data_IF_887448614844
#
_entry.id   IF_887448614844
#
_cell.length_a   1.000
_cell.length_b   1.000
_cell.length_c   1.000
_cell.angle_alpha   90.00
_cell.angle_beta   90.00
_cell.angle_gamma   90.00
#
_symmetry.space_group_name_H-M   'P 1'
#
loop_
_entity.id
_entity.type
_entity.pdbx_description
1 polymer ?
#
# COMPACT_ATOMS: atom_id res chain seq x y z
N UNK A 1 52.87 37.87 -22.68
CA UNK A 1 52.23 36.53 -23.03
C UNK A 1 52.75 35.27 -22.72
N UNK A 2 51.60 34.45 -22.52
CA UNK A 2 51.37 33.54 -21.39
C UNK A 2 50.20 33.61 -20.56
N UNK A 3 48.84 34.08 -20.00
CA UNK A 3 47.87 33.19 -20.58
C UNK A 3 47.61 32.05 -20.13
N UNK A 4 46.47 31.49 -19.08
CA UNK A 4 45.66 30.68 -19.09
C UNK A 4 45.57 29.49 -18.28
N UNK A 5 45.87 29.61 -17.07
CA UNK A 5 45.58 28.31 -16.09
C UNK A 5 45.05 28.83 -14.54
N UNK A 6 43.78 28.21 -14.53
CA UNK A 6 43.15 28.07 -12.79
C UNK A 6 41.85 28.66 -13.38
N UNK A 7 40.91 28.29 -14.18
CA UNK A 7 39.80 27.84 -13.95
C UNK A 7 39.00 26.51 -14.29
N UNK A 8 39.72 25.67 -12.96
CA UNK A 8 39.43 24.24 -13.50
C UNK A 8 38.79 23.87 -12.12
N UNK A 9 38.54 24.39 -10.84
CA UNK A 9 38.08 24.28 -9.89
C UNK A 9 36.90 24.57 -9.12
N UNK A 10 35.90 24.18 -10.20
CA UNK A 10 34.69 24.99 -10.07
C UNK A 10 33.26 24.01 -10.08
N UNK A 11 33.88 22.60 -11.31
CA UNK A 11 33.06 22.08 -11.90
C UNK A 11 32.89 20.51 -10.86
N UNK A 12 33.58 20.30 -10.15
CA UNK A 12 33.29 18.92 -9.29
C UNK A 12 32.47 18.98 -7.82
N UNK A 13 32.09 20.19 -7.53
CA UNK A 13 31.29 20.15 -6.12
C UNK A 13 30.06 20.14 -6.45
N UNK A 14 28.97 20.48 -7.61
CA UNK A 14 27.92 20.72 -7.77
C UNK A 14 27.34 18.97 -8.34
N UNK A 15 28.17 18.34 -9.05
CA UNK A 15 27.63 16.93 -9.15
C UNK A 15 27.50 15.95 -8.05
N UNK A 16 28.00 15.97 -6.98
CA UNK A 16 28.02 15.13 -5.77
C UNK A 16 26.90 15.01 -4.99
N UNK A 17 26.05 16.50 -4.93
CA UNK A 17 24.76 16.24 -3.94
C UNK A 17 23.83 15.72 -4.41
N UNK A 18 23.24 15.47 -5.89
CA UNK A 18 22.06 15.31 -6.65
C UNK A 18 21.88 13.83 -6.27
N UNK A 19 22.61 12.94 -6.17
CA UNK A 19 22.15 11.17 -5.78
C UNK A 19 21.89 10.85 -4.51
N UNK A 20 21.49 11.73 -3.46
CA UNK A 20 20.98 11.24 -2.50
C UNK A 20 19.75 11.38 -1.52
N UNK A 21 18.80 12.14 -2.78
CA UNK A 21 17.40 11.77 -3.23
C UNK A 21 16.21 11.26 -3.56
N UNK A 22 16.98 10.21 -3.77
CA UNK A 22 16.21 8.77 -4.56
C UNK A 22 15.87 7.88 -3.04
N UNK A 23 15.73 7.72 -1.75
CA UNK A 23 15.17 6.77 -1.23
C UNK A 23 13.85 7.20 -1.70
N UNK A 24 13.14 5.91 -2.22
CA UNK A 24 12.04 5.46 -2.65
C UNK A 24 10.75 5.87 -1.79
N UNK A 25 10.07 6.47 -2.47
CA UNK A 25 8.60 6.55 -1.59
C UNK A 25 8.36 5.39 -1.57
N UNK A 26 8.17 4.67 -0.50
CA UNK A 26 7.63 2.96 -0.79
C UNK A 26 5.80 3.48 -0.97
N UNK A 27 5.80 3.66 -2.08
CA UNK A 27 4.40 4.38 -2.52
C UNK A 27 3.73 2.61 -2.88
N UNK A 28 2.45 2.29 -3.11
CA UNK A 28 1.70 1.39 -3.82
C UNK A 28 2.14 0.61 -4.96
N UNK A 29 2.99 -0.28 -5.07
CA UNK A 29 3.58 -0.81 -6.13
C UNK A 29 2.85 -2.17 -6.72
N UNK A 30 2.51 -1.97 -7.96
CA UNK A 30 1.56 -3.04 -8.41
C UNK A 30 0.73 -3.60 -7.99
N UNK A 31 -0.58 -2.40 -6.92
CA UNK A 31 -1.56 -2.32 -5.86
C UNK A 31 -2.46 -1.55 -7.49
N UNK A 32 -3.76 -2.34 -7.50
CA UNK A 32 -5.15 -1.74 -8.64
C UNK A 32 -6.63 -2.15 -7.03
N UNK A 33 -6.99 -0.77 -7.15
CA UNK A 33 -8.20 -1.33 -6.40
C UNK A 33 -9.32 -0.73 -7.42
N UNK A 34 -10.17 -1.61 -6.80
CA UNK A 34 -12.05 -1.50 -8.16
C UNK A 34 -12.56 -1.27 -7.09
N UNK A 35 -13.51 0.40 -6.81
CA UNK A 35 -14.48 0.11 -6.13
C UNK A 35 -15.93 -0.54 -6.56
N UNK A 36 -16.30 -1.76 -5.62
CA UNK A 36 -17.37 -2.55 -6.01
C UNK A 36 -18.57 -2.20 -5.23
N UNK A 37 -18.78 -1.47 -4.01
CA UNK A 37 -19.56 -0.99 -3.32
C UNK A 37 -19.29 0.69 -2.90
N UNK A 38 -20.10 1.06 -2.67
CA UNK A 38 -19.74 2.30 -1.88
C UNK A 38 -21.05 2.92 -1.73
N UNK A 39 -21.91 3.06 -0.20
CA UNK A 39 -23.07 3.28 0.09
C UNK A 39 -23.38 3.38 1.35
N UNK A 40 -24.39 4.41 1.79
CA UNK A 40 -25.13 4.95 3.09
C UNK A 40 -26.15 3.81 3.60
N UNK A 41 -27.02 3.36 2.29
CA UNK A 41 -27.92 2.38 3.15
C UNK A 41 -27.75 1.12 2.49
N UNK A 42 -28.82 0.22 2.82
CA UNK A 42 -29.04 -1.27 2.49
C UNK A 42 -29.41 -1.18 0.90
N UNK A 43 -29.46 -2.45 0.94
CA UNK A 43 -29.66 -2.69 -1.07
C UNK A 43 -31.43 -2.18 -0.76
N UNK A 44 -32.33 -2.65 0.29
CA UNK A 44 -33.84 -2.25 0.44
C UNK A 44 -33.80 -0.15 0.69
N UNK A 45 -33.01 0.43 0.85
CA UNK A 45 -32.92 1.79 1.08
C UNK A 45 -33.28 2.28 2.59
N UNK A 46 -32.64 1.32 3.51
CA UNK A 46 -32.41 1.61 4.84
C UNK A 46 -31.50 2.14 5.23
N UNK A 47 -31.00 3.51 5.84
CA UNK A 47 -29.70 4.31 6.14
C UNK A 47 -28.72 2.88 6.97
N UNK A 48 -27.77 3.15 7.17
CA UNK A 48 -26.76 2.03 7.70
C UNK A 48 -26.64 2.96 9.10
N UNK A 49 -26.26 1.86 9.84
CA UNK A 49 -26.14 2.50 10.85
C UNK A 49 -25.02 1.49 11.87
N UNK A 50 -24.11 2.43 12.20
CA UNK A 50 -22.89 2.04 12.96
C UNK A 50 -23.28 2.79 14.41
N UNK A 51 -22.22 2.11 15.56
CA UNK A 51 -21.93 3.08 16.63
C UNK A 51 -21.33 4.27 16.67
N UNK A 52 -20.56 4.64 15.54
CA UNK A 52 -19.42 5.75 15.02
C UNK A 52 -20.30 6.73 14.06
N UNK A 53 -19.69 7.76 13.59
CA UNK A 53 -20.12 8.62 12.74
C UNK A 53 -19.90 8.12 11.52
N UNK A 54 -20.56 8.89 10.38
CA UNK A 54 -20.20 8.40 8.64
C UNK A 54 -20.56 7.15 8.45
N UNK A 55 -21.81 7.19 8.69
CA UNK A 55 -22.17 5.51 8.39
C UNK A 55 -21.78 5.40 6.84
N UNK A 56 -20.79 4.61 6.31
CA UNK A 56 -20.81 4.16 5.11
C UNK A 56 -19.83 2.82 4.85
N UNK A 57 -20.49 2.04 4.04
CA UNK A 57 -19.68 0.59 3.72
C UNK A 57 -19.19 0.88 2.62
N UNK A 58 -18.30 0.71 2.37
CA UNK A 58 -16.95 0.74 0.91
C UNK A 58 -16.37 -0.57 0.66
N UNK A 59 -16.85 -1.27 -0.45
CA UNK A 59 -16.37 -2.80 -0.85
C UNK A 59 -15.73 -2.35 -1.96
N UNK A 60 -14.48 -2.72 -1.84
CA UNK A 60 -13.50 -3.11 -3.05
C UNK A 60 -13.33 -4.30 -3.43
N UNK A 61 -12.52 -4.50 -4.97
CA UNK A 61 -11.36 -5.41 -5.51
C UNK A 61 -10.28 -5.33 -5.75
N UNK A 62 -9.68 -5.56 -4.80
CA UNK A 62 -7.71 -5.09 -4.36
C UNK A 62 -7.38 -6.25 -4.93
N UNK A 63 -6.56 -5.69 -6.10
CA UNK A 63 -5.59 -6.71 -7.10
C UNK A 63 -4.03 -6.20 -6.41
N UNK A 64 -3.17 -7.41 -6.20
CA UNK A 64 -1.90 -7.10 -5.86
C UNK A 64 -0.92 -7.92 -7.02
N UNK A 65 0.25 -7.03 -7.45
CA UNK A 65 0.64 -8.37 -8.47
C UNK A 65 1.54 -8.55 -7.79
N UNK A 66 2.32 -9.64 -8.57
CA UNK A 66 3.30 -10.82 -7.86
C UNK A 66 4.65 -9.91 -7.61
N UNK A 67 5.05 -9.45 -6.61
CA UNK A 67 6.45 -8.96 -6.02
C UNK A 67 5.38 -7.62 -5.29
N UNK A 68 4.52 -7.28 -5.30
CA UNK A 68 3.69 -5.89 -4.89
C UNK A 68 3.88 -5.47 -3.48
N UNK A 69 3.50 -4.58 -3.41
CA UNK A 69 3.90 -4.03 -1.80
C UNK A 69 2.57 -3.11 -1.56
N UNK A 70 1.52 -2.75 -0.67
CA UNK A 70 0.57 -2.23 -0.78
C UNK A 70 1.48 -0.62 0.24
N UNK A 71 3.03 -0.79 1.24
CA UNK A 71 3.35 -0.05 1.65
C UNK A 71 2.62 -0.19 3.16
N UNK A 72 3.60 0.62 4.03
CA UNK A 72 3.20 0.39 5.28
C UNK A 72 2.09 1.64 5.83
N UNK A 73 0.76 0.90 6.45
CA UNK A 73 0.03 1.98 6.54
C UNK A 73 -0.53 0.99 7.80
N UNK A 74 -1.68 1.96 8.25
CA UNK A 74 -2.93 1.40 9.38
C UNK A 74 -4.08 1.88 9.04
N UNK A 75 -5.06 1.37 9.39
CA UNK A 75 -6.57 1.84 9.45
C UNK A 75 -7.52 2.67 10.68
N UNK A 76 -8.13 3.37 10.36
CA UNK A 76 -9.15 4.29 11.53
C UNK A 76 -10.27 3.48 11.76
N UNK A 77 -10.52 3.24 11.07
CA UNK A 77 -11.75 1.24 11.21
C UNK A 77 -11.49 0.29 10.75
N UNK A 78 -12.03 -0.84 11.25
CA UNK A 78 -11.44 -2.13 10.90
C UNK A 78 -11.70 -2.45 9.71
N UNK A 79 -11.03 -3.05 8.92
CA UNK A 79 -11.75 -3.67 7.63
C UNK A 79 -11.59 -5.54 8.01
N UNK A 80 -12.39 -5.66 6.57
CA UNK A 80 -12.19 -7.20 6.78
C UNK A 80 -11.47 -7.20 4.87
N UNK A 81 -10.56 -8.36 5.19
CA UNK A 81 -9.52 -8.66 3.45
C UNK A 81 -9.83 -10.07 3.76
N UNK A 82 -10.71 -10.60 2.81
CA UNK A 82 -11.27 -12.30 2.00
C UNK A 82 -10.23 -12.34 0.98
N UNK A 83 -9.45 -13.02 0.68
CA UNK A 83 -8.43 -13.35 -0.46
C UNK A 83 -9.03 -14.48 -1.19
N UNK A 84 -9.42 -13.75 -2.40
CA UNK A 84 -10.05 -14.47 -3.53
C UNK A 84 -9.01 -15.25 -4.56
N UNK A 85 -8.15 -15.09 -4.44
CA UNK A 85 -7.25 -15.82 -5.59
C UNK A 85 -5.78 -14.75 -4.96
N UNK A 86 -4.86 -15.70 -5.42
CA UNK A 86 -3.35 -15.88 -4.87
C UNK A 86 -2.80 -15.88 -3.33
N UNK A 87 -1.86 -15.27 -2.89
CA UNK A 87 -2.03 -14.95 -0.96
C UNK A 87 -1.27 -13.78 -1.19
N UNK A 88 -1.55 -13.19 0.13
CA UNK A 88 -1.39 -11.99 0.74
C UNK A 88 -0.32 -12.40 2.13
N UNK A 89 0.91 -11.88 2.26
CA UNK A 89 1.78 -11.60 3.29
C UNK A 89 1.48 -10.51 4.28
N UNK A 90 1.11 -10.36 5.58
CA UNK A 90 0.87 -9.33 6.60
C UNK A 90 2.15 -9.41 6.98
N UNK A 91 2.99 -8.05 7.31
CA UNK A 91 3.67 -7.84 7.93
C UNK A 91 3.45 -6.60 9.43
N UNK A 92 3.09 -7.17 10.38
CA UNK A 92 2.36 -6.15 11.46
C UNK A 92 3.60 -5.63 12.35
N UNK A 93 3.59 -4.76 12.54
CA UNK A 93 4.82 -3.95 13.66
C UNK A 93 4.77 -5.21 14.96
N UNK A 94 5.59 -5.67 15.22
CA UNK A 94 6.08 -6.54 16.24
C UNK A 94 5.46 -7.63 16.73
N UNK A 95 4.63 -8.37 15.66
CA UNK A 95 4.33 -9.42 15.09
C UNK A 95 4.77 -10.55 13.80
N UNK A 96 4.59 -12.08 14.25
CA UNK A 96 5.25 -12.88 13.11
C UNK A 96 4.50 -12.24 11.86
N UNK A 97 5.05 -12.52 10.74
CA UNK A 97 4.37 -12.06 9.43
C UNK A 97 3.41 -13.09 9.02
N UNK A 98 2.66 -13.24 8.48
CA UNK A 98 1.54 -14.30 8.36
C UNK A 98 0.64 -14.08 7.05
N UNK A 99 0.96 -15.03 5.83
CA UNK A 99 0.54 -15.46 4.50
C UNK A 99 -1.28 -16.20 4.59
N UNK A 100 -1.73 -15.26 4.22
CA UNK A 100 -3.25 -15.43 3.52
C UNK A 100 -3.58 -15.80 2.53
N UNK A 101 -3.88 -16.81 2.45
CA UNK A 101 -4.37 -17.70 0.97
C UNK A 101 -6.02 -17.72 0.26
N UNK A 102 -5.88 -17.91 -0.95
CA UNK A 102 -7.45 -18.28 -1.40
C UNK A 102 -8.41 -19.05 -0.08
N UNK A 103 -9.55 -18.13 -0.07
CA UNK A 103 -10.44 -18.54 0.78
C UNK A 103 -9.81 -18.72 2.32
N UNK A 104 -8.86 -17.55 2.70
CA UNK A 104 -8.85 -17.27 4.19
C UNK A 104 -9.25 -16.04 4.28
N UNK A 105 -10.17 -15.24 5.08
CA UNK A 105 -10.30 -14.14 5.94
C UNK A 105 -9.26 -13.55 7.37
N UNK A 106 -9.66 -12.60 6.81
CA UNK A 106 -8.77 -11.92 8.60
C UNK A 106 -9.39 -10.51 8.72
N UNK A 107 -9.07 -9.05 9.67
CA UNK A 107 -8.98 -7.96 10.03
C UNK A 107 -7.96 -7.06 10.21
N UNK A 108 -7.79 -6.06 9.55
CA UNK A 108 -6.81 -5.29 9.49
C UNK A 108 -7.36 -4.06 10.82
N UNK A 109 -6.75 -2.67 10.89
CA UNK A 109 -7.25 -2.02 11.97
C UNK A 109 -6.18 -1.27 12.25
N UNK A 110 -6.01 -0.25 13.26
CA UNK A 110 -5.60 0.60 14.07
C UNK A 110 -3.68 0.46 14.40
N UNK A 111 -3.35 -0.76 13.52
CA UNK A 111 -2.12 -1.10 13.96
C UNK A 111 -1.01 -1.17 12.63
N UNK A 112 0.18 -0.83 13.00
CA UNK A 112 1.03 -0.33 11.68
C UNK A 112 1.16 -1.72 10.88
N UNK A 113 1.02 -2.14 9.60
CA UNK A 113 1.68 -3.01 8.91
C UNK A 113 1.76 -3.17 7.06
N UNK A 114 2.10 -3.79 6.60
CA UNK A 114 2.41 -4.37 5.05
C UNK A 114 2.01 -5.40 4.56
N UNK A 115 0.83 -5.15 3.25
CA UNK A 115 0.77 -6.30 2.71
C UNK A 115 1.21 -6.59 1.61
N UNK A 116 2.06 -7.63 1.30
CA UNK A 116 2.91 -8.21 0.49
C UNK A 116 2.34 -9.30 -0.30
N UNK A 117 2.57 -9.15 -1.52
CA UNK A 117 2.54 -10.25 -2.28
C UNK A 117 3.67 -11.11 -2.58
N UNK A 118 4.10 -12.46 -1.96
CA UNK A 118 4.81 -12.85 -1.60
C UNK A 118 4.99 -13.67 -2.88
N UNK A 119 3.70 -14.12 -3.48
CA UNK A 119 3.32 -14.99 -4.83
C UNK A 119 3.98 -15.08 -6.08
N UNK A 120 3.81 -16.08 -7.08
CA UNK A 120 3.99 -15.96 -8.40
C UNK A 120 2.78 -15.46 -9.39
N UNK A 121 2.13 -15.56 -8.59
CA UNK A 121 0.36 -14.93 -9.30
C UNK A 121 -0.11 -13.70 -8.94
N UNK A 122 -1.21 -12.98 -9.40
CA UNK A 122 -1.41 -11.86 -8.58
C UNK A 122 -2.19 -12.22 -7.75
N UNK A 123 -2.67 -11.67 -6.57
CA UNK A 123 -2.90 -11.74 -5.42
C UNK A 123 -4.53 -10.87 -5.96
N UNK A 124 -5.78 -11.82 -5.33
CA UNK A 124 -7.20 -10.33 -5.48
C UNK A 124 -7.77 -11.22 -4.02
N UNK A 125 -8.70 -9.70 -3.37
CA UNK A 125 -9.42 -9.96 -2.33
C UNK A 125 -10.17 -8.80 -2.31
#
# INVERSE_FOLDING_TARGET
MRRFTRYIALAVLIAGVGLLWAQGASGQAGAKITTVLQTTTTAQGQPLQFPLFRNQFLGVLFELAPGGRVGRHRHPVPNVVYVLEGQLTVEADGQPARAYRAGEAFSEGDHWHDGINNGSVPMKA
#
